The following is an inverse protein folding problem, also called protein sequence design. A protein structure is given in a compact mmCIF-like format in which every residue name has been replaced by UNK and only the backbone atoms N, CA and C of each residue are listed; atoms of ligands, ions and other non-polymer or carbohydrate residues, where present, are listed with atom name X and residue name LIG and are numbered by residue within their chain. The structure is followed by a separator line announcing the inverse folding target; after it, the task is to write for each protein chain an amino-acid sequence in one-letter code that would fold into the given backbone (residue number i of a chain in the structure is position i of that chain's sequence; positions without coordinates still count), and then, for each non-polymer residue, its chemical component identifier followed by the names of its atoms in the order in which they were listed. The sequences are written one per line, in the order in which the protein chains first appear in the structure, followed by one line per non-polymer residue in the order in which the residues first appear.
data_IF_021368163682
#
_entry.id   IF_021368163682
#
_cell.length_a   1.000
_cell.length_b   1.000
_cell.length_c   1.000
_cell.angle_alpha   90.00
_cell.angle_beta   90.00
_cell.angle_gamma   90.00
#
_symmetry.space_group_name_H-M   'P 1'
#
loop_
_entity.id
_entity.type
_entity.pdbx_description
1 polymer ?
#
# COMPACT_ATOMS: atom_id res chain seq x y z
N UNK A 1 40.62 28.72 -10.01
CA UNK A 1 41.37 27.98 -8.74
C UNK A 1 42.69 26.80 -9.42
N UNK A 2 43.51 26.92 -8.79
CA UNK A 2 45.04 26.29 -9.72
C UNK A 2 45.14 24.85 -9.18
N UNK A 3 44.59 23.78 -9.82
CA UNK A 3 44.74 22.42 -9.40
C UNK A 3 45.55 21.60 -10.28
N UNK A 4 47.45 20.76 -9.70
CA UNK A 4 47.99 20.66 -10.50
C UNK A 4 48.82 21.23 -11.28
N UNK A 5 49.22 22.55 -11.40
CA UNK A 5 49.69 23.76 -12.50
C UNK A 5 48.71 23.89 -13.48
N UNK A 6 47.40 23.46 -13.77
CA UNK A 6 46.07 24.19 -14.72
C UNK A 6 45.86 25.20 -13.97
N UNK A 7 45.57 26.28 -14.75
CA UNK A 7 44.50 27.27 -14.26
C UNK A 7 42.98 27.44 -14.78
N UNK A 8 42.27 26.27 -13.87
CA UNK A 8 41.01 26.21 -14.11
C UNK A 8 39.96 27.06 -13.28
N UNK A 9 39.39 27.82 -14.71
CA UNK A 9 38.29 29.22 -14.33
C UNK A 9 37.07 28.17 -13.66
N UNK A 10 36.60 28.24 -12.56
CA UNK A 10 35.83 28.22 -11.79
C UNK A 10 34.69 29.18 -11.48
N UNK A 11 33.69 28.20 -12.91
CA UNK A 11 32.34 29.14 -13.08
C UNK A 11 31.08 28.59 -12.17
N UNK A 12 29.95 28.78 -12.25
CA UNK A 12 29.11 27.53 -11.66
C UNK A 12 28.77 26.04 -12.14
N UNK A 13 28.92 26.41 -13.09
CA UNK A 13 28.94 24.99 -13.45
C UNK A 13 29.70 23.56 -13.09
N UNK A 14 30.91 24.42 -11.78
CA UNK A 14 31.08 23.20 -11.40
C UNK A 14 30.32 23.10 -9.98
N UNK A 15 29.25 24.21 -9.50
CA UNK A 15 28.66 24.20 -8.51
C UNK A 15 27.36 22.83 -8.71
N UNK A 16 27.25 21.71 -8.02
CA UNK A 16 26.14 21.48 -7.93
C UNK A 16 25.16 21.86 -7.77
N UNK A 17 23.56 21.56 -8.42
CA UNK A 17 22.82 22.89 -8.33
C UNK A 17 22.07 22.55 -6.85
N UNK A 18 22.01 23.46 -5.83
CA UNK A 18 21.13 23.63 -5.03
C UNK A 18 19.14 24.29 -5.50
N UNK A 19 18.97 23.72 -4.27
CA UNK A 19 17.77 24.66 -4.42
C UNK A 19 17.42 25.51 -2.97
N UNK A 20 17.63 26.72 -2.78
CA UNK A 20 17.60 28.10 -1.97
C UNK A 20 16.18 27.36 -0.74
N UNK A 21 14.89 27.24 -1.28
CA UNK A 21 14.05 26.77 -0.85
C UNK A 21 14.59 25.76 -0.20
N UNK A 22 14.83 24.11 -0.53
CA UNK A 22 15.14 22.90 0.33
C UNK A 22 16.13 23.17 0.80
N UNK A 23 17.10 24.15 0.70
CA UNK A 23 17.92 24.54 1.61
C UNK A 23 17.75 25.04 2.94
N UNK A 24 16.78 26.11 2.79
CA UNK A 24 16.29 26.79 3.91
C UNK A 24 15.06 25.99 4.74
N UNK A 25 14.25 25.54 3.83
CA UNK A 25 13.26 24.66 4.57
C UNK A 25 13.32 23.54 5.59
N UNK A 26 14.92 22.70 5.09
CA UNK A 26 15.09 21.51 5.85
C UNK A 26 16.56 22.08 6.37
N UNK A 27 17.15 23.02 6.26
CA UNK A 27 18.55 23.45 7.32
C UNK A 27 19.45 22.44 6.74
N UNK A 28 19.34 22.11 5.60
CA UNK A 28 20.50 20.89 5.19
C UNK A 28 21.21 21.28 3.63
N UNK A 29 21.97 20.63 3.45
CA UNK A 29 23.06 20.54 2.31
C UNK A 29 22.14 19.80 1.11
N UNK A 30 21.45 20.38 0.23
CA UNK A 30 20.51 19.87 -0.40
C UNK A 30 21.04 20.05 -2.19
N UNK A 31 21.16 18.36 -2.62
CA UNK A 31 21.84 18.29 -4.00
C UNK A 31 20.20 18.02 -4.45
N UNK A 32 19.93 18.75 -5.93
CA UNK A 32 18.40 18.15 -6.33
C UNK A 32 19.02 17.91 -7.80
N UNK A 33 18.61 16.06 -8.26
CA UNK A 33 18.99 15.63 -9.58
C UNK A 33 17.75 15.41 -10.48
N UNK A 34 17.21 15.91 -11.97
CA UNK A 34 16.51 15.45 -12.64
C UNK A 34 16.65 14.39 -13.18
N UNK A 35 15.49 13.38 -12.43
CA UNK A 35 15.75 12.10 -12.66
C UNK A 35 14.39 12.30 -14.37
N UNK A 36 14.91 12.15 -15.59
CA UNK A 36 13.91 11.38 -16.16
C UNK A 36 13.43 9.88 -16.93
N UNK A 37 14.74 9.01 -16.27
CA UNK A 37 14.43 7.62 -16.87
C UNK A 37 13.37 7.17 -15.51
N UNK A 38 12.88 5.86 -16.02
CA UNK A 38 12.26 4.94 -14.87
C UNK A 38 13.25 4.05 -14.51
N UNK A 39 14.39 3.86 -15.19
CA UNK A 39 15.04 3.23 -14.63
C UNK A 39 15.99 3.67 -13.51
N UNK A 40 16.35 5.13 -13.61
CA UNK A 40 17.20 6.08 -12.63
C UNK A 40 16.34 5.93 -11.76
N UNK A 41 14.91 6.30 -11.72
CA UNK A 41 13.71 6.26 -10.52
C UNK A 41 13.90 5.21 -9.75
N UNK A 42 13.88 4.12 -10.26
CA UNK A 42 13.74 2.55 -9.65
C UNK A 42 15.10 2.49 -8.92
N UNK A 43 16.14 2.78 -9.47
CA UNK A 43 17.16 2.57 -9.30
C UNK A 43 17.74 3.86 -7.39
N UNK A 44 17.46 4.98 -7.80
CA UNK A 44 17.48 5.74 -6.38
C UNK A 44 16.57 5.21 -5.02
N UNK A 45 14.92 4.71 -6.18
CA UNK A 45 13.84 3.97 -5.05
C UNK A 45 14.39 2.80 -4.08
N UNK A 46 15.48 1.58 -4.83
CA UNK A 46 16.48 0.98 -4.52
C UNK A 46 16.97 0.99 -3.50
N UNK A 47 17.94 2.44 -4.07
CA UNK A 47 18.88 2.30 -2.55
C UNK A 47 18.24 3.16 -1.36
N UNK A 48 17.50 3.45 -1.43
CA UNK A 48 16.10 4.29 -0.15
C UNK A 48 15.45 3.42 0.22
N UNK A 49 15.05 2.35 -0.57
CA UNK A 49 14.24 1.37 0.34
C UNK A 49 15.00 0.21 0.54
N UNK A 50 16.50 -0.37 -0.25
CA UNK A 50 17.06 -1.44 -0.01
C UNK A 50 17.27 -1.61 1.73
N UNK A 51 17.36 -2.31 2.21
CA UNK A 51 17.66 -2.14 4.07
C UNK A 51 18.86 -2.22 4.49
N UNK A 52 19.51 -2.35 5.09
CA UNK A 52 20.85 -2.03 5.28
C UNK A 52 21.70 -3.41 4.97
N UNK A 53 22.71 -3.94 4.73
CA UNK A 53 22.99 -4.67 4.88
C UNK A 53 23.13 -6.15 5.90
N UNK A 54 22.54 -7.32 5.90
CA UNK A 54 22.41 -8.23 6.78
C UNK A 54 23.76 -9.86 6.43
N UNK A 55 24.25 -9.69 7.56
CA UNK A 55 25.19 -10.87 7.80
C UNK A 55 24.32 -11.39 8.94
N UNK A 56 24.53 -12.95 8.17
CA UNK A 56 24.22 -14.20 9.14
C UNK A 56 25.56 -14.72 9.70
N UNK A 57 25.44 -14.84 11.11
CA UNK A 57 26.64 -15.12 12.06
C UNK A 57 26.55 -16.16 12.59
N UNK A 58 27.27 -17.64 12.43
CA UNK A 58 27.20 -18.83 13.19
C UNK A 58 27.74 -18.55 14.85
N UNK A 59 26.74 -18.71 15.44
CA UNK A 59 26.58 -19.31 16.92
C UNK A 59 27.39 -20.85 17.16
N UNK A 60 28.70 -21.11 17.35
CA UNK A 60 28.57 -22.08 17.74
C UNK A 60 27.64 -22.33 18.80
N UNK A 61 26.85 -23.47 19.03
CA UNK A 61 25.80 -24.53 19.90
C UNK A 61 26.05 -25.22 19.56
N UNK A 62 26.12 -26.48 20.66
CA UNK A 62 26.67 -27.98 19.92
C UNK A 62 24.99 -28.84 20.07
N UNK A 63 23.96 -27.98 20.47
CA UNK A 63 23.06 -28.85 20.69
C UNK A 63 21.42 -28.44 19.65
N UNK A 64 21.60 -27.41 19.27
CA UNK A 64 20.69 -26.97 18.19
C UNK A 64 20.94 -25.92 16.82
N UNK A 65 20.71 -26.73 15.55
CA UNK A 65 21.14 -26.42 14.32
C UNK A 65 20.40 -25.07 13.80
N UNK A 66 19.37 -24.76 14.34
CA UNK A 66 18.18 -23.44 14.31
C UNK A 66 18.15 -22.43 15.30
N UNK A 67 18.91 -22.55 16.30
CA UNK A 67 20.01 -21.73 17.20
C UNK A 67 21.12 -20.96 16.63
N UNK A 68 21.74 -21.60 15.89
CA UNK A 68 23.23 -21.54 15.47
C UNK A 68 23.40 -20.38 14.62
N UNK A 69 22.33 -19.75 14.13
CA UNK A 69 22.40 -18.71 13.20
C UNK A 69 21.56 -17.97 13.78
N UNK A 70 22.50 -16.09 13.97
CA UNK A 70 22.14 -14.96 14.61
C UNK A 70 22.02 -13.91 13.13
N UNK A 71 21.20 -13.08 12.58
CA UNK A 71 20.94 -12.39 11.74
C UNK A 71 21.47 -11.30 12.79
N UNK A 72 22.28 -10.56 12.28
CA UNK A 72 22.91 -9.08 12.19
C UNK A 72 22.87 -8.16 10.66
N UNK A 73 22.39 -7.06 11.37
CA UNK A 73 21.95 -5.59 10.27
C UNK A 73 23.22 -5.09 10.48
N UNK A 74 24.30 -4.54 9.76
CA UNK A 74 25.05 -3.58 9.66
C UNK A 74 24.34 -2.15 9.63
N UNK A 75 25.13 -1.57 10.73
CA UNK A 75 24.83 -0.20 11.38
C UNK A 75 26.27 0.78 10.94
N UNK A 76 26.00 1.87 10.48
CA UNK A 76 27.29 2.48 10.40
C UNK A 76 27.47 3.42 11.93
N UNK A 77 27.99 4.02 12.06
CA UNK A 77 28.53 4.35 13.88
C UNK A 77 27.74 5.48 14.08
N UNK A 78 27.68 6.79 12.44
CA UNK A 78 26.36 7.69 13.05
C UNK A 78 25.25 7.11 13.09
N UNK A 79 24.36 6.26 12.22
CA UNK A 79 23.10 5.59 12.47
C UNK A 79 23.08 5.06 13.88
N UNK A 80 24.03 4.22 14.22
CA UNK A 80 24.38 3.36 16.28
C UNK A 80 23.98 4.78 16.76
N UNK A 81 24.69 5.88 16.67
CA UNK A 81 24.67 7.31 17.86
C UNK A 81 23.37 7.38 17.73
N UNK A 82 22.57 8.23 16.80
CA UNK A 82 21.16 8.03 16.06
C UNK A 82 20.16 7.60 16.83
N UNK A 83 20.43 6.08 17.03
CA UNK A 83 19.41 5.31 17.86
C UNK A 83 19.85 5.11 19.07
N UNK A 84 21.00 5.57 19.36
CA UNK A 84 21.54 5.15 21.08
C UNK A 84 21.23 6.51 21.85
N UNK A 85 20.36 7.92 20.74
CA UNK A 85 19.96 8.78 21.26
C UNK A 85 18.14 9.16 20.62
N UNK A 86 17.43 7.25 20.36
CA UNK A 86 16.71 7.64 20.21
C UNK A 86 16.16 8.95 19.15
N UNK A 87 16.70 8.96 18.54
CA UNK A 87 15.82 10.04 17.24
C UNK A 87 15.72 9.57 16.26
N UNK A 88 14.40 10.35 15.73
CA UNK A 88 14.28 9.72 14.59
C UNK A 88 14.92 9.55 13.71
N UNK A 89 14.77 8.21 12.63
CA UNK A 89 15.79 7.91 11.94
C UNK A 89 15.23 8.42 10.06
N UNK A 90 13.82 8.36 9.89
CA UNK A 90 13.25 8.49 8.78
C UNK A 90 11.42 9.01 9.11
N UNK A 91 11.18 10.19 8.66
CA UNK A 91 9.98 10.29 8.00
C UNK A 91 9.42 10.49 6.87
N UNK A 92 8.28 9.94 6.82
CA UNK A 92 7.31 10.12 5.54
C UNK A 92 5.92 10.68 5.46
N UNK A 93 6.19 11.99 4.31
CA UNK A 93 5.08 12.50 4.41
C UNK A 93 4.58 12.52 3.01
N UNK A 94 3.20 12.37 2.97
CA UNK A 94 2.20 12.13 3.89
C UNK A 94 2.63 10.83 4.42
N UNK A 95 1.92 10.82 5.44
CA UNK A 95 1.83 9.13 6.19
C UNK A 95 1.39 8.33 5.29
N UNK A 96 1.70 7.06 4.95
CA UNK A 96 1.18 5.58 4.09
C UNK A 96 1.00 4.68 4.89
N UNK A 97 -0.11 4.69 4.88
CA UNK A 97 -0.60 3.31 5.56
C UNK A 97 -1.02 1.68 4.38
N UNK A 98 -0.24 0.79 4.80
CA UNK A 98 -0.76 -0.32 4.40
C UNK A 98 -1.96 -0.96 4.84
N UNK A 99 -2.33 -1.26 3.53
CA UNK A 99 -3.95 -2.13 4.03
C UNK A 99 -4.24 -3.38 3.17
N UNK A 100 -4.72 -4.21 4.13
CA UNK A 100 -4.54 -5.60 3.73
C UNK A 100 -5.55 -5.96 2.78
N UNK A 101 -5.04 -6.58 2.18
CA UNK A 101 -6.33 -7.64 1.01
C UNK A 101 -6.14 -8.52 1.01
N UNK A 102 -7.21 -9.80 1.28
CA UNK A 102 -7.15 -11.50 1.46
C UNK A 102 -8.53 -11.64 1.24
N UNK A 103 -8.95 -12.63 0.79
CA UNK A 103 -10.03 -13.58 1.19
C UNK A 103 -10.23 -13.98 2.94
N UNK A 104 -11.39 -14.06 2.44
CA UNK A 104 -12.17 -14.49 4.12
C UNK A 104 -11.18 -16.16 4.19
N UNK A 105 -11.10 -15.81 5.86
CA UNK A 105 -10.09 -16.80 6.39
C UNK A 105 -8.60 -16.78 5.51
N UNK A 106 -8.29 -15.96 4.94
CA UNK A 106 -7.26 -15.83 4.02
C UNK A 106 -6.18 -14.48 4.81
N UNK A 107 -6.03 -14.46 5.93
CA UNK A 107 -5.47 -13.67 6.87
C UNK A 107 -3.99 -13.90 7.07
N UNK A 108 -3.08 -13.32 7.06
CA UNK A 108 -1.84 -13.72 7.37
C UNK A 108 -1.87 -13.14 8.63
N UNK A 109 -1.14 -14.63 9.63
CA UNK A 109 -0.63 -15.09 10.30
C UNK A 109 0.73 -15.40 11.02
N UNK A 110 1.63 -15.01 12.27
CA UNK A 110 2.57 -15.55 12.63
C UNK A 110 2.73 -16.27 13.86
N UNK A 111 2.76 -17.77 13.58
CA UNK A 111 2.52 -18.72 14.49
C UNK A 111 3.71 -19.26 14.76
N UNK A 112 3.76 -19.78 16.40
CA UNK A 112 4.34 -19.86 17.55
C UNK A 112 3.60 -20.98 18.68
N UNK A 113 4.39 -21.66 18.88
CA UNK A 113 3.98 -22.92 19.93
C UNK A 113 2.81 -22.35 20.96
N UNK A 114 3.20 -21.21 21.14
CA UNK A 114 2.05 -20.45 22.50
C UNK A 114 1.46 -20.09 22.04
N UNK A 115 1.01 -19.26 20.64
CA UNK A 115 0.01 -18.18 20.08
C UNK A 115 -1.09 -19.66 19.25
N UNK A 116 -0.70 -20.69 18.72
CA UNK A 116 -1.34 -21.24 17.49
C UNK A 116 -2.87 -21.32 18.17
N UNK A 117 -2.82 -21.85 19.33
CA UNK A 117 -4.56 -22.35 19.52
C UNK A 117 -5.00 -20.93 20.04
N UNK A 118 -4.49 -20.06 20.35
CA UNK A 118 -5.34 -18.50 20.47
C UNK A 118 -5.62 -17.96 19.25
N UNK A 119 -4.44 -17.97 18.17
CA UNK A 119 -5.00 -17.49 16.84
C UNK A 119 -5.55 -18.27 16.09
N UNK A 120 -5.95 -19.07 16.44
CA UNK A 120 -7.05 -20.20 15.85
C UNK A 120 -8.96 -20.11 16.70
N UNK A 121 -8.57 -19.66 17.59
CA UNK A 121 -9.79 -19.25 18.23
C UNK A 121 -10.04 -17.54 17.92
N UNK A 122 -9.35 -16.71 17.56
CA UNK A 122 -9.44 -15.24 18.22
C UNK A 122 -8.08 -15.24 16.94
N UNK A 123 -8.56 -14.63 15.76
CA UNK A 123 -7.64 -14.59 14.69
C UNK A 123 -7.50 -12.70 14.73
N UNK A 124 -6.62 -12.62 14.53
CA UNK A 124 -5.99 -11.30 14.55
C UNK A 124 -7.34 -10.32 13.24
N UNK A 125 -7.47 -9.33 13.86
CA UNK A 125 -7.68 -7.83 13.19
C UNK A 125 -7.00 -7.53 12.11
N UNK A 126 -7.27 -7.86 11.10
CA UNK A 126 -6.69 -7.34 9.37
C UNK A 126 -7.38 -5.32 9.19
N UNK A 127 -6.63 -4.50 9.08
CA UNK A 127 -6.97 -3.49 8.43
C UNK A 127 -8.46 -3.84 7.46
N UNK A 128 -8.30 -4.89 6.85
CA UNK A 128 -9.76 -5.31 6.05
C UNK A 128 -10.81 -5.81 6.90
N UNK A 129 -10.94 -6.69 7.83
CA UNK A 129 -12.14 -6.77 8.27
C UNK A 129 -12.53 -5.51 9.61
N UNK A 130 -11.36 -4.84 10.10
CA UNK A 130 -11.99 -3.84 11.01
C UNK A 130 -12.82 -3.14 10.16
N UNK A 131 -11.94 -2.78 9.08
CA UNK A 131 -13.02 -1.75 8.10
C UNK A 131 -14.55 -2.13 7.68
N UNK A 132 -14.68 -3.89 7.12
CA UNK A 132 -16.24 -3.91 8.05
C UNK A 132 -16.92 -3.69 9.23
N UNK A 133 -16.31 -3.56 9.70
CA UNK A 133 -17.27 -3.76 11.61
C UNK A 133 -17.00 -1.94 11.80
N UNK A 134 -16.21 -1.31 11.11
CA UNK A 134 -16.13 0.03 11.22
C UNK A 134 -17.59 0.56 10.28
N UNK A 135 -17.68 -0.29 8.80
CA UNK A 135 -19.00 0.15 8.23
C UNK A 135 -20.40 -0.10 8.83
N UNK A 136 -20.32 -1.30 10.20
CA UNK A 136 -21.46 -1.69 10.41
C UNK A 136 -21.53 -0.32 11.69
N UNK A 137 -20.54 0.11 12.23
CA UNK A 137 -20.79 0.75 13.20
C UNK A 137 -21.11 2.28 12.85
N UNK A 138 -20.21 3.08 11.94
CA UNK A 138 -20.28 4.45 11.65
C UNK A 138 -20.66 4.56 10.44
N UNK A 139 -22.06 5.30 10.10
CA UNK A 139 -22.61 5.54 8.99
C UNK A 139 -21.40 6.87 8.24
N UNK A 140 -20.33 7.37 8.63
CA UNK A 140 -19.58 7.77 7.63
C UNK A 140 -18.67 6.71 7.03
N UNK A 141 -18.28 6.26 7.86
CA UNK A 141 -17.37 4.85 7.15
C UNK A 141 -18.15 4.16 6.15
N UNK A 142 -19.44 4.22 5.90
CA UNK A 142 -20.15 3.53 5.13
C UNK A 142 -20.13 4.13 3.40
N UNK A 143 -19.66 5.48 3.46
CA UNK A 143 -19.31 6.52 2.66
C UNK A 143 -18.41 6.64 1.66
N UNK A 144 -17.39 5.90 2.13
CA UNK A 144 -15.61 5.53 1.94
C UNK A 144 -15.50 4.72 1.47
N UNK A 145 -14.42 4.83 0.43
CA UNK A 145 -13.88 3.72 -0.46
C UNK A 145 -12.81 3.27 0.78
N UNK A 146 -12.45 1.47 0.67
CA UNK A 146 -11.37 1.32 1.61
C UNK A 146 -10.21 2.24 1.72
N UNK A 147 -8.98 2.58 0.71
CA UNK A 147 -8.31 2.91 0.39
C UNK A 147 -8.63 4.86 1.25
N UNK A 148 -9.74 5.09 1.48
CA UNK A 148 -9.89 6.41 1.72
C UNK A 148 -10.10 6.52 2.89
N UNK A 149 -10.40 5.60 3.83
CA UNK A 149 -10.20 5.02 5.02
C UNK A 149 -9.51 6.04 5.89
N UNK A 150 -7.68 5.75 5.44
CA UNK A 150 -7.13 6.41 6.54
C UNK A 150 -6.94 7.97 6.69
N UNK A 151 -7.66 8.56 5.38
CA UNK A 151 -7.62 10.02 5.54
C UNK A 151 -8.59 10.85 7.15
N UNK A 152 -9.54 9.75 6.88
CA UNK A 152 -10.49 10.17 8.06
C UNK A 152 -10.57 9.56 9.59
N UNK A 153 -9.96 8.05 8.81
CA UNK A 153 -9.18 7.41 10.69
C UNK A 153 -7.59 7.28 10.79
N UNK A 154 -7.66 6.62 11.81
CA UNK A 154 -5.98 6.22 12.30
C UNK A 154 -6.27 5.05 12.64
N UNK A 155 -5.13 3.77 11.95
CA UNK A 155 -5.23 2.60 12.48
C UNK A 155 -4.10 2.28 14.38
N UNK A 156 -4.82 2.01 14.79
CA UNK A 156 -3.74 1.58 16.04
C UNK A 156 -4.88 0.68 16.67
N UNK A 157 -3.69 -0.29 17.53
CA UNK A 157 -4.09 -1.56 18.12
C UNK A 157 -5.17 -2.41 18.22
N UNK A 158 -4.80 -2.50 16.58
CA UNK A 158 -6.21 -3.15 15.61
C UNK A 158 -7.60 -3.16 15.58
N UNK A 159 -7.69 -1.40 15.32
CA UNK A 159 -8.70 -1.13 15.45
C UNK A 159 -8.67 0.43 14.72
N UNK A 160 -9.89 1.09 13.88
CA UNK A 160 -9.58 2.66 13.08
C UNK A 160 -10.35 3.18 14.29
N UNK A 161 -9.90 4.59 14.42
CA UNK A 161 -10.55 5.40 15.41
C UNK A 161 -10.66 6.84 14.63
N UNK A 162 -11.47 7.58 15.07
CA UNK A 162 -11.32 8.80 13.69
C UNK A 162 -10.56 10.06 14.38
N UNK A 163 -9.58 10.23 13.34
CA UNK A 163 -9.02 11.50 13.46
C UNK A 163 -9.34 12.56 14.15
N UNK A 164 -8.33 12.98 15.12
CA UNK A 164 -8.19 14.44 16.23
C UNK A 164 -7.80 15.47 15.33
N UNK A 165 -7.01 15.70 14.32
CA UNK A 165 -6.34 16.05 13.83
C UNK A 165 -6.46 16.04 12.27
N UNK A 166 -6.70 17.45 11.75
CA UNK A 166 -6.80 17.45 10.24
C UNK A 166 -7.55 18.98 10.05
N UNK A 167 -7.93 18.94 8.42
CA UNK A 167 -9.12 19.84 8.17
C UNK A 167 -10.50 19.20 8.35
N UNK A 168 -11.35 20.17 8.69
CA UNK A 168 -12.77 19.66 8.90
C UNK A 168 -13.47 19.49 7.52
N UNK A 169 -14.33 18.07 8.16
CA UNK A 169 -15.07 17.71 6.69
C UNK A 169 -16.33 18.17 6.08
N UNK A 170 -16.49 19.48 5.51
CA UNK A 170 -17.47 19.91 4.92
C UNK A 170 -19.11 19.11 4.80
N UNK A 171 -19.41 19.31 5.91
CA UNK A 171 -21.09 18.70 6.11
C UNK A 171 -21.33 17.24 7.18
N UNK A 172 -19.88 17.52 7.50
CA UNK A 172 -19.54 16.59 8.63
C UNK A 172 -19.11 16.66 10.14
N UNK A 173 -19.81 17.37 11.33
CA UNK A 173 -19.18 18.09 12.06
C UNK A 173 -18.54 17.28 13.05
N UNK A 174 -17.13 17.27 13.17
CA UNK A 174 -16.34 16.25 14.51
C UNK A 174 -15.61 15.45 13.21
N UNK A 175 -15.55 15.29 11.88
CA UNK A 175 -14.95 14.66 11.11
C UNK A 175 -13.90 15.48 10.77
N UNK A 176 -12.39 15.02 10.65
CA UNK A 176 -11.42 15.75 10.43
C UNK A 176 -10.79 14.62 9.43
N UNK A 177 -9.87 15.06 8.54
CA UNK A 177 -9.50 15.02 6.93
C UNK A 177 -8.14 15.10 7.39
N UNK A 178 -7.26 13.92 6.85
CA UNK A 178 -5.85 13.96 6.70
C UNK A 178 -5.02 13.91 5.47
N UNK A 179 -3.57 14.02 5.09
CA UNK A 179 -2.95 13.51 3.32
C UNK A 179 -2.61 12.36 3.89
N UNK A 180 -2.90 11.64 4.73
CA UNK A 180 -2.66 10.57 5.07
C UNK A 180 -3.15 9.29 3.88
N UNK A 181 -2.68 8.44 2.98
CA UNK A 181 -2.74 7.63 2.16
C UNK A 181 -3.01 6.05 2.47
N UNK A 182 -3.97 5.41 2.34
CA UNK A 182 -4.13 3.93 1.95
C UNK A 182 -3.88 3.32 0.98
N UNK A 183 -2.75 2.37 1.22
CA UNK A 183 -2.18 1.60 0.18
C UNK A 183 -2.60 0.30 0.11
N UNK A 184 -3.61 -0.11 -0.98
CA UNK A 184 -4.26 -1.79 -0.47
C UNK A 184 -2.92 -2.24 -0.97
N UNK A 185 -3.02 -3.30 -0.63
CA UNK A 185 -1.87 -4.45 -0.71
C UNK A 185 -1.86 -5.01 -2.44
N UNK A 186 -0.90 -4.64 -3.23
CA UNK A 186 -0.80 -5.31 -4.53
C UNK A 186 -0.81 -7.00 -4.74
N UNK A 187 -2.10 -7.16 -5.26
CA UNK A 187 -2.29 -9.05 -5.59
C UNK A 187 -2.33 -8.87 -6.95
N UNK A 188 -1.48 -10.01 -7.25
CA UNK A 188 -0.87 -10.52 -8.32
C UNK A 188 -2.25 -10.87 -9.28
N UNK A 189 -2.50 -10.67 -10.76
CA UNK A 189 -3.92 -11.18 -11.82
C UNK A 189 -3.92 -12.86 -11.27
N UNK A 190 -2.70 -13.85 -11.17
CA UNK A 190 -2.94 -15.23 -10.92
C UNK A 190 -3.39 -15.63 -9.66
N UNK A 191 -3.40 -14.80 -8.82
CA UNK A 191 -3.97 -15.11 -7.82
C UNK A 191 -6.10 -14.33 -8.16
N UNK A 192 -6.77 -15.01 -8.84
CA UNK A 192 -8.28 -14.48 -9.34
C UNK A 192 -8.90 -13.98 -8.26
N UNK A 193 -9.02 -14.56 -7.73
CA UNK A 193 -10.21 -14.25 -6.99
C UNK A 193 -10.18 -12.67 -5.64
N UNK A 194 -8.69 -13.02 -5.52
CA UNK A 194 -8.20 -11.98 -4.20
C UNK A 194 -8.05 -10.84 -5.72
N UNK A 195 -7.62 -10.62 -6.86
CA UNK A 195 -6.93 -9.30 -7.51
C UNK A 195 -8.26 -8.93 -7.46
N UNK A 196 -9.60 -9.97 -7.80
CA UNK A 196 -11.12 -9.05 -7.96
C UNK A 196 -11.81 -8.80 -6.82
N UNK A 197 -11.45 -8.81 -5.55
CA UNK A 197 -11.81 -8.72 -4.43
C UNK A 197 -11.09 -7.05 -3.76
N UNK A 198 -9.52 -6.85 -4.45
CA UNK A 198 -8.70 -6.31 -4.72
C UNK A 198 -9.63 -4.68 -5.74
N UNK A 199 -9.95 -5.04 -6.65
CA UNK A 199 -10.71 -4.26 -7.25
C UNK A 199 -12.10 -3.38 -7.09
N UNK A 200 -12.71 -4.52 -6.74
CA UNK A 200 -13.72 -4.57 -5.32
C UNK A 200 -14.05 -3.46 -4.51
N UNK A 201 -12.84 -3.35 -3.29
CA UNK A 201 -12.30 -2.84 -2.58
C UNK A 201 -12.17 -1.57 -3.01
N UNK A 202 -11.92 -0.75 -4.51
CA UNK A 202 -11.55 0.48 -4.92
C UNK A 202 -12.50 1.12 -5.82
N UNK A 203 -13.89 0.14 -5.72
CA UNK A 203 -15.07 0.49 -6.48
C UNK A 203 -16.26 0.58 -5.75
N UNK A 204 -16.39 -0.12 -4.74
CA UNK A 204 -17.91 -0.73 -3.68
C UNK A 204 -17.05 0.14 -2.39
N UNK A 205 -18.06 0.58 -2.21
CA UNK A 205 -18.00 1.91 -0.62
C UNK A 205 -18.58 1.24 0.13
N UNK A 206 -18.26 1.40 1.37
CA UNK A 206 -18.68 0.62 3.09
C UNK A 206 -19.03 -0.39 2.90
N UNK A 207 -18.66 -1.48 2.20
CA UNK A 207 -18.31 -2.88 2.93
C UNK A 207 -18.64 -3.47 4.12
N UNK A 208 -19.71 -4.26 4.43
CA UNK A 208 -20.10 -4.68 5.53
C UNK A 208 -19.37 -5.95 5.96
N UNK A 209 -19.15 -6.80 5.13
CA UNK A 209 -18.45 -8.50 5.34
C UNK A 209 -17.75 -8.42 3.52
N UNK A 210 -17.38 -9.59 3.47
CA UNK A 210 -16.97 -10.20 2.24
C UNK A 210 -18.17 -10.84 2.03
N UNK A 211 -19.04 -10.97 2.18
CA UNK A 211 -20.50 -11.23 1.51
C UNK A 211 -20.71 -9.77 0.58
N UNK A 212 -21.13 -8.81 1.31
CA UNK A 212 -21.57 -8.19 1.32
C UNK A 212 -20.86 -6.86 0.15
N UNK A 213 -19.13 -7.10 -0.04
CA UNK A 213 -18.50 -6.76 -0.99
C UNK A 213 -18.31 -7.28 -2.03
N UNK A 214 -19.55 -8.42 -2.72
CA UNK A 214 -19.56 -9.47 -3.27
C UNK A 214 -21.05 -9.18 -3.89
N UNK A 215 -22.04 -8.71 -3.23
CA UNK A 215 -23.22 -8.43 -3.31
C UNK A 215 -23.67 -6.84 -4.66
N UNK A 216 -23.87 -7.09 -5.51
CA UNK A 216 -24.54 -6.22 -6.32
C UNK A 216 -26.22 -6.11 -6.74
N UNK A 217 -26.70 -4.76 -6.55
CA UNK A 217 -28.12 -4.84 -6.82
C UNK A 217 -28.94 -5.95 -5.84
N UNK A 218 -28.41 -6.16 -4.65
CA UNK A 218 -28.93 -6.94 -3.81
C UNK A 218 -28.92 -8.68 -3.96
N UNK A 219 -27.96 -9.29 -5.26
CA UNK A 219 -27.61 -10.23 -5.11
C UNK A 219 -26.15 -10.56 -4.75
N UNK A 220 -26.41 -11.58 -4.16
CA UNK A 220 -25.04 -12.49 -3.54
C UNK A 220 -24.35 -13.17 -4.68
N UNK A 221 -23.50 -12.24 -5.26
CA UNK A 221 -22.52 -13.10 -6.27
C UNK A 221 -21.74 -14.22 -5.81
N UNK A 222 -21.61 -15.21 -6.40
CA UNK A 222 -21.14 -16.54 -5.85
C UNK A 222 -19.28 -16.10 -6.11
N UNK A 223 -18.68 -15.44 -7.01
CA UNK A 223 -17.17 -15.09 -6.64
C UNK A 223 -17.11 -13.76 -6.96
N UNK A 224 -15.99 -13.03 -6.60
CA UNK A 224 -15.50 -11.63 -6.53
C UNK A 224 -15.25 -11.39 -8.44
N UNK A 225 -15.02 -11.89 -9.22
CA UNK A 225 -14.94 -11.87 -10.39
C UNK A 225 -16.35 -11.86 -11.17
N UNK A 226 -17.27 -12.58 -10.83
CA UNK A 226 -18.57 -12.07 -10.88
C UNK A 226 -19.31 -11.28 -10.94
N UNK A 227 -19.28 -10.49 -9.87
CA UNK A 227 -19.70 -9.41 -8.78
C UNK A 227 -18.53 -8.07 -9.89
N UNK A 228 -17.17 -7.92 -10.29
CA UNK A 228 -16.55 -7.03 -10.78
C UNK A 228 -17.14 -6.99 -12.16
N UNK A 229 -17.89 -8.24 -12.79
CA UNK A 229 -18.49 -8.40 -14.57
C UNK A 229 -20.03 -7.38 -13.89
N UNK A 230 -20.61 -8.06 -13.01
CA UNK A 230 -22.16 -7.11 -12.80
C UNK A 230 -22.25 -5.69 -12.62
N UNK A 231 -20.62 -4.92 -12.21
CA UNK A 231 -20.73 -3.56 -11.76
C UNK A 231 -19.75 -3.55 -13.15
N UNK A 232 -19.89 -3.33 -14.21
CA UNK A 232 -19.30 -3.06 -15.46
C UNK A 232 -17.35 -2.79 -15.04
N UNK A 233 -16.70 -3.65 -14.28
CA UNK A 233 -15.08 -3.69 -14.65
C UNK A 233 -14.63 -4.40 -14.67
N UNK A 234 -15.00 -5.39 -15.96
CA UNK A 234 -14.69 -6.26 -16.59
C UNK A 234 -15.25 -5.85 -17.88
N UNK A 235 -14.07 -5.68 -18.83
CA UNK A 235 -14.74 -6.12 -20.66
C UNK A 235 -14.88 -7.33 -20.50
N UNK A 236 -16.15 -7.65 -21.25
CA UNK A 236 -16.69 -8.85 -21.07
C UNK A 236 -16.86 -9.11 -22.96
N UNK A 237 -16.25 -10.72 -23.62
CA UNK A 237 -16.41 -10.93 -24.98
C UNK A 237 -18.04 -11.00 -25.41
N UNK A 238 -18.46 -11.50 -24.28
CA UNK A 238 -20.19 -11.31 -24.20
C UNK A 238 -20.66 -10.47 -25.05
N UNK A 239 -20.17 -9.24 -24.96
CA UNK A 239 -20.98 -7.87 -25.60
C UNK A 239 -20.86 -8.42 -27.21
N UNK A 240 -19.49 -8.85 -28.01
CA UNK A 240 -19.30 -8.81 -29.32
C UNK A 240 -20.13 -10.51 -29.37
N UNK A 241 -20.23 -10.94 -28.54
CA UNK A 241 -21.48 -12.59 -29.25
C UNK A 241 -22.51 -12.17 -29.25
N UNK A 242 -23.44 -11.30 -28.22
CA UNK A 242 -24.20 -10.88 -28.07
C UNK A 242 -24.81 -9.69 -29.15
N UNK A 243 -24.10 -9.08 -29.87
CA UNK A 243 -23.70 -8.35 -31.03
C UNK A 243 -24.39 -9.38 -32.05
N UNK A 244 -23.13 -10.09 -31.68
CA UNK A 244 -23.22 -10.88 -33.46
C UNK A 244 -24.54 -11.61 -33.64
N UNK A 245 -24.88 -12.42 -32.33
CA UNK A 245 -26.54 -12.84 -32.24
C UNK A 245 -27.15 -12.15 -32.89
N UNK A 246 -27.74 -10.86 -32.11
CA UNK A 246 -28.48 -9.78 -33.10
C UNK A 246 -28.24 -9.48 -34.19
N UNK A 247 -27.11 -9.44 -34.84
CA UNK A 247 -26.55 -8.87 -35.88
C UNK A 247 -27.02 -10.64 -36.82
N UNK A 248 -27.13 -11.25 -36.38
CA UNK A 248 -27.07 -12.68 -36.89
C UNK A 248 -28.97 -12.57 -37.09
N UNK A 249 -29.66 -12.39 -36.72
CA UNK A 249 -31.12 -12.25 -36.74
C UNK A 249 -31.41 -11.00 -37.58
N UNK A 250 -30.81 -9.69 -37.52
CA UNK A 250 -31.24 -8.48 -37.97
C UNK A 250 -30.65 -8.06 -39.69
N UNK A 251 -29.42 -8.61 -39.72
CA UNK A 251 -28.76 -8.20 -40.62
C UNK A 251 -28.30 -9.07 -41.98
N UNK A 252 -28.31 -8.89 -43.18
CA UNK A 252 -27.95 -9.88 -44.02
C UNK A 252 -26.17 -10.27 -43.76
N UNK A 253 -26.45 -12.06 -44.00
CA UNK A 253 -24.86 -13.12 -44.15
C UNK A 253 -23.55 -12.10 -44.72
N UNK A 254 -24.06 -11.51 -45.60
CA UNK A 254 -22.76 -10.64 -46.29
C UNK A 254 -22.28 -9.42 -45.47
N UNK A 255 -22.72 -8.91 -44.58
CA UNK A 255 -22.62 -8.11 -43.23
C UNK A 255 -21.66 -8.72 -42.07
N UNK A 256 -21.92 -10.01 -41.94
CA UNK A 256 -21.34 -10.77 -40.79
C UNK A 256 -19.98 -11.49 -41.52
N UNK A 257 -19.14 -11.29 -42.44
CA UNK A 257 -18.39 -11.65 -43.19
C UNK A 257 -16.89 -11.08 -43.40
#
# INVERSE_FOLDING_TARGET
MTIRGRTIIIDNTWIVPYSPILCRTFNAHINVEYCHSVQAIKYICKYVNKGSDQVTFGVRNAHNEVENYVNGRYISTSEAVWRLFEFPLHDRHPTVLQLAAHLGNGQRVYLSPANVQSIVEYPPKTTLTAFFELCNSDNFAKTLLYYEVTHYYTWANNKFSRRKCGEDVAGHPGIKKDPALGRVYSVHPSQSECFFLRVLLHHVRGPTSFQDLRTVNGVVKETYQAACREIDLLEDDDQWENILQEASISQRPLKLR
#
